data_IF_844508001223
#
_entry.id   IF_844508001223
#
_cell.length_a   1.000
_cell.length_b   1.000
_cell.length_c   1.000
_cell.angle_alpha   90.00
_cell.angle_beta   90.00
_cell.angle_gamma   90.00
#
_symmetry.space_group_name_H-M   'P 1'
#
loop_
_entity.id
_entity.type
_entity.pdbx_description
1 polymer ?
#
# COMPACT_ATOMS: atom_id res chain seq x y z
N UNK A 1 15.52 2.89 13.78
CA UNK A 1 16.72 2.35 12.97
C UNK A 1 16.23 1.51 12.39
N UNK A 2 16.91 1.18 10.79
CA UNK A 2 16.90 0.28 9.35
C UNK A 2 18.18 -0.37 9.80
N UNK A 3 17.86 -1.12 8.77
CA UNK A 3 18.94 -2.24 7.97
C UNK A 3 19.58 -2.03 6.53
N UNK A 4 20.87 -2.22 6.62
CA UNK A 4 21.16 -2.53 5.14
C UNK A 4 20.34 -3.86 4.52
N UNK A 5 20.56 -4.32 3.63
CA UNK A 5 20.52 -5.77 3.28
C UNK A 5 21.49 -6.14 2.50
N UNK A 6 22.44 -7.69 3.50
CA UNK A 6 23.66 -7.61 3.28
C UNK A 6 24.23 -8.71 1.98
N UNK A 7 22.91 -8.56 0.91
CA UNK A 7 23.75 -8.72 -0.54
C UNK A 7 23.52 -7.44 -1.29
N UNK A 8 22.33 -6.72 -1.32
CA UNK A 8 22.12 -5.60 -2.04
C UNK A 8 22.17 -4.46 -1.62
N UNK A 9 22.85 -4.27 -0.31
CA UNK A 9 22.84 -3.03 0.25
C UNK A 9 22.10 -1.75 0.66
N UNK A 10 20.50 -2.64 0.36
CA UNK A 10 19.42 -1.48 0.28
C UNK A 10 18.75 -1.28 1.74
N UNK A 11 18.61 0.08 1.89
CA UNK A 11 18.19 0.30 3.37
C UNK A 11 16.63 -0.29 3.23
N UNK A 12 16.25 -0.40 4.58
CA UNK A 12 15.01 -1.31 5.11
C UNK A 12 14.58 -0.96 6.36
N UNK A 13 13.55 -0.26 6.63
CA UNK A 13 13.08 0.54 7.88
C UNK A 13 13.37 0.12 9.23
N UNK A 14 12.88 -1.73 9.32
CA UNK A 14 13.29 -2.18 10.25
C UNK A 14 13.57 -3.79 9.88
N UNK A 15 13.56 -4.76 11.09
CA UNK A 15 14.22 -6.27 11.12
C UNK A 15 12.71 -6.81 10.16
N UNK A 16 11.17 -6.86 10.24
CA UNK A 16 10.54 -7.62 9.67
C UNK A 16 10.73 -6.56 8.75
N UNK A 17 10.43 -5.49 7.37
CA UNK A 17 10.83 -5.05 6.25
C UNK A 17 12.16 -5.90 5.72
N UNK A 18 13.16 -6.18 6.52
CA UNK A 18 14.57 -6.71 6.25
C UNK A 18 14.30 -8.25 5.56
N UNK A 19 13.50 -8.93 6.77
CA UNK A 19 12.81 -10.25 6.43
C UNK A 19 12.48 -10.26 5.27
N UNK A 20 10.95 -9.78 4.75
CA UNK A 20 10.32 -9.89 3.81
C UNK A 20 11.02 -9.61 2.88
N UNK A 21 12.01 -8.42 2.72
CA UNK A 21 12.70 -8.12 1.47
C UNK A 21 13.66 -9.68 1.06
N UNK A 22 14.19 -10.18 1.96
CA UNK A 22 15.00 -10.79 1.45
C UNK A 22 14.63 -12.07 0.93
N UNK A 23 13.42 -12.72 1.55
CA UNK A 23 12.93 -13.85 1.52
C UNK A 23 11.50 -13.95 0.08
N UNK A 24 11.14 -12.43 -0.05
CA UNK A 24 10.61 -12.34 -1.50
C UNK A 24 11.52 -11.88 -2.67
N UNK A 25 12.51 -11.62 -2.53
CA UNK A 25 14.27 -11.32 -3.41
C UNK A 25 14.30 -13.24 -3.53
N UNK A 26 14.37 -13.75 -2.60
CA UNK A 26 14.66 -15.07 -2.50
C UNK A 26 13.93 -16.07 -3.68
N UNK A 27 12.45 -15.84 -3.05
CA UNK A 27 11.47 -16.58 -3.58
C UNK A 27 10.81 -16.15 -5.37
N UNK A 28 11.22 -14.94 -5.81
CA UNK A 28 11.13 -14.35 -6.95
C UNK A 28 12.05 -14.39 -8.29
N UNK A 29 13.12 -14.79 -7.58
CA UNK A 29 14.57 -13.91 -8.61
C UNK A 29 15.39 -15.72 -8.32
N UNK A 30 15.32 -16.46 -7.07
CA UNK A 30 16.25 -17.40 -7.03
C UNK A 30 17.70 -17.25 -6.99
N UNK A 31 17.84 -16.26 -6.00
CA UNK A 31 19.33 -15.00 -6.46
C UNK A 31 19.87 -15.32 -5.53
N UNK A 32 21.15 -14.45 -5.33
CA UNK A 32 22.28 -14.34 -4.49
C UNK A 32 21.58 -14.30 -2.73
N UNK A 33 20.31 -13.66 -2.56
CA UNK A 33 19.20 -13.43 -1.55
C UNK A 33 19.11 -15.11 -1.19
N UNK A 34 18.45 -16.21 -1.84
CA UNK A 34 18.05 -17.02 -1.57
C UNK A 34 19.55 -17.75 -1.38
N UNK A 35 20.59 -17.61 -1.64
CA UNK A 35 22.10 -18.35 -1.43
C UNK A 35 22.69 -18.06 -0.29
N UNK A 36 22.63 -16.82 0.52
CA UNK A 36 22.68 -15.71 1.37
C UNK A 36 21.56 -16.50 2.76
N UNK A 37 20.04 -16.57 2.14
CA UNK A 37 19.68 -17.59 3.20
C UNK A 37 19.28 -18.44 3.61
N UNK A 38 20.23 -19.66 2.34
CA UNK A 38 20.18 -21.03 2.74
C UNK A 38 21.50 -21.12 3.79
N UNK A 39 22.21 -20.13 3.55
CA UNK A 39 23.69 -20.31 4.64
C UNK A 39 23.54 -19.85 5.83
N UNK A 40 22.76 -19.04 6.12
CA UNK A 40 22.53 -18.05 7.57
C UNK A 40 21.78 -18.62 7.96
N UNK A 41 20.24 -19.22 7.62
CA UNK A 41 18.86 -19.20 8.31
C UNK A 41 18.12 -20.36 7.12
N UNK A 42 19.13 -21.33 7.00
CA UNK A 42 18.41 -22.77 6.14
C UNK A 42 16.89 -23.01 6.32
N UNK A 43 16.25 -22.68 7.84
CA UNK A 43 14.95 -22.76 7.96
C UNK A 43 14.11 -21.48 7.22
N UNK A 44 14.44 -20.75 6.59
CA UNK A 44 13.63 -19.45 6.23
C UNK A 44 12.48 -19.77 5.46
N UNK A 45 12.28 -20.36 4.67
CA UNK A 45 11.29 -20.94 3.76
C UNK A 45 10.46 -20.92 4.45
N UNK A 46 9.85 -21.78 6.16
CA UNK A 46 9.30 -22.00 7.13
C UNK A 46 9.11 -21.02 8.06
N UNK A 47 9.84 -19.94 8.06
CA UNK A 47 9.59 -18.98 8.71
C UNK A 47 8.76 -17.93 8.34
N UNK A 48 7.73 -16.50 9.18
CA UNK A 48 7.73 -15.24 8.87
C UNK A 48 8.65 -14.83 8.91
N UNK A 49 7.94 -13.51 8.81
CA UNK A 49 9.32 -11.95 8.75
C UNK A 49 9.23 -11.67 10.37
N UNK A 50 8.44 -12.10 10.53
CA UNK A 50 8.34 -11.59 12.40
C UNK A 50 9.27 -12.92 12.93
N UNK A 51 9.47 -14.09 12.98
CA UNK A 51 10.42 -15.41 13.11
C UNK A 51 11.79 -14.72 12.53
N UNK A 52 12.16 -14.49 11.15
CA UNK A 52 12.94 -14.60 10.54
C UNK A 52 13.69 -13.40 10.48
N UNK A 53 12.72 -11.85 11.14
CA UNK A 53 13.46 -10.99 11.28
C UNK A 53 15.40 -10.58 12.21
N UNK A 54 14.47 -10.86 13.55
CA UNK A 54 15.78 -10.73 14.82
C UNK A 54 16.69 -11.98 14.10
N UNK A 55 16.61 -12.79 13.43
CA UNK A 55 18.23 -13.57 13.11
C UNK A 55 18.95 -12.91 11.61
N UNK A 56 18.03 -12.40 10.93
CA UNK A 56 18.76 -11.25 9.93
C UNK A 56 18.87 -10.19 10.06
N UNK A 57 18.98 -9.63 11.24
CA UNK A 57 19.16 -8.27 11.70
C UNK A 57 20.45 -8.40 12.46
N UNK A 58 20.55 -9.58 13.19
CA UNK A 58 21.85 -9.99 13.87
C UNK A 58 23.02 -9.87 12.69
N UNK A 59 22.57 -9.93 11.76
CA UNK A 59 23.43 -10.18 10.91
C UNK A 59 24.04 -8.88 9.95
N UNK A 60 22.73 -8.15 9.73
CA UNK A 60 22.88 -6.73 8.88
C UNK A 60 23.31 -5.59 9.56
N UNK A 61 23.97 -4.97 8.45
CA UNK A 61 24.51 -3.56 9.48
C UNK A 61 23.17 -2.95 9.72
N UNK A 62 23.15 -2.48 10.84
CA UNK A 62 22.64 -0.76 10.95
C UNK A 62 22.44 0.24 10.30
N UNK A 63 21.64 0.77 9.76
CA UNK A 63 21.44 1.99 9.03
C UNK A 63 20.51 2.69 9.39
N UNK A 64 20.73 4.00 9.04
CA UNK A 64 19.69 5.28 9.13
C UNK A 64 18.57 4.72 7.81
N UNK A 65 17.52 5.00 8.00
CA UNK A 65 16.61 5.04 6.69
C UNK A 65 15.74 6.41 7.03
N UNK A 66 16.22 6.61 5.51
CA UNK A 66 15.64 8.36 5.37
C UNK A 66 13.96 7.85 5.04
N UNK A 67 13.06 8.67 5.98
CA UNK A 67 11.41 8.50 6.12
C UNK A 67 11.31 9.83 4.91
N UNK A 68 11.08 9.48 3.93
CA UNK A 68 10.80 10.43 3.05
C UNK A 68 9.09 10.21 2.90
N UNK A 69 8.56 11.47 3.33
CA UNK A 69 6.90 10.94 3.27
C UNK A 69 6.51 11.77 1.67
N UNK A 70 5.31 11.29 0.66
CA UNK A 70 5.39 11.33 -0.57
C UNK A 70 4.40 13.14 -0.48
N UNK A 71 4.46 13.53 0.91
CA UNK A 71 4.42 15.33 1.32
C UNK A 71 5.50 16.19 1.21
N UNK A 72 6.47 14.98 1.75
CA UNK A 72 8.23 16.02 2.09
C UNK A 72 8.53 15.76 0.78
N UNK A 73 8.37 14.83 -0.64
CA UNK A 73 9.10 15.37 -1.67
C UNK A 73 8.47 16.51 -2.37
N UNK A 74 9.45 17.58 -2.14
CA UNK A 74 9.46 18.63 -2.55
C UNK A 74 8.97 18.78 -4.22
N UNK A 75 7.58 18.96 -4.64
CA UNK A 75 7.65 19.40 -5.89
C UNK A 75 7.76 20.48 -6.33
N UNK A 76 8.58 21.27 -5.18
CA UNK A 76 9.16 22.57 -5.43
C UNK A 76 10.76 22.35 -5.37
N UNK A 77 11.39 21.68 -5.29
CA UNK A 77 12.64 21.62 -5.16
C UNK A 77 13.63 20.94 -6.28
N UNK A 78 13.15 21.79 -7.46
CA UNK A 78 14.55 21.13 -8.73
C UNK A 78 15.71 21.52 -8.43
N UNK A 79 16.38 20.01 -8.40
CA UNK A 79 18.06 20.57 -9.71
C UNK A 79 18.01 18.94 -10.54
N UNK A 80 17.73 19.30 -11.63
CA UNK A 80 17.78 18.26 -12.39
C UNK A 80 16.59 18.33 -13.63
N UNK A 81 16.13 19.57 -14.20
CA UNK A 81 15.31 19.40 -16.03
C UNK A 81 14.64 20.34 -15.59
N UNK A 82 15.25 21.34 -16.18
CA UNK A 82 14.84 23.16 -16.21
C UNK A 82 13.85 22.93 -17.75
N UNK A 83 12.76 23.27 -17.43
CA UNK A 83 11.89 23.69 -19.07
C UNK A 83 11.24 25.43 -18.89
N UNK A 84 12.23 26.30 -18.93
CA UNK A 84 11.84 27.37 -18.78
C UNK A 84 10.92 28.42 -19.72
N UNK A 85 9.98 28.44 -18.99
CA UNK A 85 9.10 30.00 -19.42
C UNK A 85 9.10 30.82 -18.71
N UNK A 86 9.51 31.73 -18.73
CA UNK A 86 9.98 33.47 -18.62
C UNK A 86 9.07 33.79 -19.87
N UNK A 87 8.46 34.87 -19.71
CA UNK A 87 7.69 36.16 -20.29
C UNK A 87 6.36 36.60 -19.28
N UNK A 88 6.61 36.91 -18.18
CA UNK A 88 6.38 38.74 -17.56
C UNK A 88 4.68 39.00 -18.59
N UNK A 89 3.85 39.38 -17.34
CA UNK A 89 3.00 40.19 -17.68
C UNK A 89 2.41 40.77 -16.11
N UNK A 90 2.49 42.02 -16.43
CA UNK A 90 2.05 43.41 -15.41
C UNK A 90 0.84 43.00 -15.65
N UNK A 91 -0.11 43.81 -14.17
CA UNK A 91 -1.28 44.63 -13.82
C UNK A 91 -2.97 43.94 -14.00
N UNK A 92 -3.03 44.39 -12.67
CA UNK A 92 -4.52 44.81 -12.36
C UNK A 92 -5.70 43.57 -12.83
N UNK A 93 -5.72 43.03 -11.42
CA UNK A 93 -7.50 42.02 -11.33
C UNK A 93 -8.46 42.99 -11.33
N UNK A 94 -9.26 42.87 -11.88
CA UNK A 94 -10.75 43.31 -11.73
C UNK A 94 -11.24 41.10 -11.75
N UNK A 95 -11.93 41.31 -10.36
CA UNK A 95 -12.75 40.36 -10.10
C UNK A 95 -13.23 39.10 -10.94
N UNK A 96 -12.58 38.33 -10.77
CA UNK A 96 -12.82 36.92 -11.78
C UNK A 96 -13.05 35.40 -10.71
N UNK A 97 -14.15 35.52 -11.15
CA UNK A 97 -14.67 33.88 -10.78
C UNK A 97 -13.69 32.49 -10.50
N UNK A 98 -14.35 31.82 -9.53
CA UNK A 98 -12.80 30.50 -8.65
C UNK A 98 -13.23 29.86 -10.84
N UNK A 99 -12.20 29.49 -10.69
CA UNK A 99 -11.75 28.93 -11.91
C UNK A 99 -11.80 27.39 -11.36
N UNK A 100 -12.62 26.01 -11.85
CA UNK A 100 -12.68 24.77 -11.79
C UNK A 100 -11.51 24.28 -12.35
N UNK A 101 -10.83 23.67 -11.18
CA UNK A 101 -9.93 22.11 -11.55
C UNK A 101 -10.37 21.57 -12.45
N UNK A 102 -9.57 21.82 -13.49
CA UNK A 102 -10.23 20.79 -14.96
C UNK A 102 -9.46 22.00 -15.74
N UNK A 103 -8.21 21.90 -16.45
CA UNK A 103 -7.19 22.71 -17.33
C UNK A 103 -8.09 22.42 -18.62
N UNK A 104 -8.09 23.35 -18.97
CA UNK A 104 -8.74 24.22 -20.19
C UNK A 104 -7.91 24.49 -20.88
N UNK A 105 -6.74 24.01 -20.89
CA UNK A 105 -5.29 24.12 -22.14
C UNK A 105 -5.40 23.40 -23.54
N UNK A 106 -6.04 24.02 -23.85
CA UNK A 106 -6.19 23.16 -25.07
C UNK A 106 -6.68 21.85 -25.75
N UNK A 107 -8.44 22.01 -25.92
CA UNK A 107 -8.44 20.76 -27.01
C UNK A 107 -8.00 21.04 -28.02
N UNK A 108 -6.93 20.58 -28.23
CA UNK A 108 -6.67 20.05 -29.84
C UNK A 108 -7.72 19.00 -29.87
N UNK A 109 -8.36 19.81 -31.05
CA UNK A 109 -9.72 18.80 -31.67
C UNK A 109 -9.13 17.30 -31.80
N UNK A 110 -9.49 16.79 -31.03
CA UNK A 110 -8.87 15.27 -31.03
C UNK A 110 -9.09 14.65 -32.42
N UNK A 111 -8.26 14.55 -33.84
CA UNK A 111 -8.96 14.18 -35.36
C UNK A 111 -7.97 12.87 -35.74
N UNK A 112 -9.14 12.19 -36.54
CA UNK A 112 -8.62 10.80 -36.83
C UNK A 112 -8.43 9.82 -35.86
N UNK A 113 -8.23 9.12 -36.29
CA UNK A 113 -7.62 8.01 -35.04
C UNK A 113 -8.07 7.74 -33.88
N UNK A 114 -7.16 9.27 -33.55
CA UNK A 114 -7.56 9.62 -31.86
C UNK A 114 -8.96 9.30 -30.97
N UNK A 115 -9.56 10.40 -32.26
CA UNK A 115 -10.73 10.83 -31.49
C UNK A 115 -11.96 9.19 -31.20
N UNK A 116 -11.43 8.30 -32.16
CA UNK A 116 -11.51 7.26 -32.53
C UNK A 116 -11.52 5.78 -31.29
N UNK A 117 -10.34 5.95 -31.23
CA UNK A 117 -9.93 4.98 -29.89
C UNK A 117 -10.29 5.71 -28.52
N UNK A 118 -10.59 7.13 -28.44
CA UNK A 118 -11.26 7.54 -27.16
C UNK A 118 -12.82 7.62 -27.26
N UNK A 119 -13.07 7.27 -28.02
CA UNK A 119 -14.96 7.05 -28.13
C UNK A 119 -14.85 5.43 -27.98
N UNK A 120 -14.21 4.65 -28.46
CA UNK A 120 -13.95 2.90 -28.35
C UNK A 120 -13.70 3.10 -26.78
N UNK A 121 -13.13 3.52 -26.45
CA UNK A 121 -12.66 3.05 -24.67
C UNK A 121 -13.88 3.63 -23.96
N UNK A 122 -14.69 5.00 -24.48
CA UNK A 122 -15.39 5.16 -23.72
C UNK A 122 -16.70 4.34 -23.70
N UNK A 123 -16.76 3.53 -25.07
CA UNK A 123 -17.93 2.30 -25.44
C UNK A 123 -17.87 1.37 -24.24
N UNK A 124 -16.26 0.92 -24.37
CA UNK A 124 -16.21 -0.53 -23.81
C UNK A 124 -16.54 -0.36 -22.30
N UNK A 125 -16.54 1.35 -21.64
CA UNK A 125 -16.32 1.80 -20.17
C UNK A 125 -17.75 1.55 -19.79
N UNK A 126 -18.67 1.80 -20.76
CA UNK A 126 -20.27 1.92 -20.31
C UNK A 126 -21.04 0.53 -20.55
N UNK A 127 -20.51 -0.29 -21.49
CA UNK A 127 -20.84 -1.77 -21.67
C UNK A 127 -20.42 -2.26 -20.12
N UNK A 128 -19.02 -2.00 -19.93
CA UNK A 128 -18.75 -2.49 -18.45
C UNK A 128 -19.53 -2.62 -17.43
N UNK A 129 -20.00 -1.29 -17.24
CA UNK A 129 -21.09 -0.66 -16.44
C UNK A 129 -22.23 -0.99 -16.13
N UNK A 130 -23.03 -0.94 -17.34
CA UNK A 130 -24.37 -1.75 -17.81
C UNK A 130 -23.86 -3.52 -17.50
N UNK A 131 -23.32 -3.84 -18.26
CA UNK A 131 -22.90 -5.30 -16.96
C UNK A 131 -23.10 -5.41 -15.83
N UNK A 132 -22.30 -5.20 -14.94
CA UNK A 132 -22.22 -4.66 -13.65
C UNK A 132 -23.73 -4.06 -13.10
N UNK A 133 -24.79 -3.46 -13.92
CA UNK A 133 -26.13 -3.04 -13.54
C UNK A 133 -27.08 -3.72 -13.60
N UNK A 134 -27.32 -4.41 -14.21
CA UNK A 134 -28.25 -5.68 -14.60
C UNK A 134 -28.55 -6.51 -13.57
N UNK A 135 -28.12 -6.86 -12.03
CA UNK A 135 -28.23 -7.46 -11.35
C UNK A 135 -29.06 -7.06 -9.81
N UNK A 136 -29.52 -6.17 -9.98
CA UNK A 136 -30.46 -5.42 -9.15
C UNK A 136 -32.18 -5.12 -8.90
N UNK A 137 -32.91 -6.36 -9.33
CA UNK A 137 -34.40 -6.20 -9.46
C UNK A 137 -35.16 -7.62 -9.52
N UNK A 138 -34.87 -7.81 -8.10
CA UNK A 138 -36.03 -8.52 -7.71
C UNK A 138 -35.84 -8.67 -5.71
N UNK A 139 -37.39 -8.50 -5.21
CA UNK A 139 -37.92 -8.98 -4.39
C UNK A 139 -37.14 -8.69 -2.80
N UNK A 140 -37.87 -7.15 -2.52
CA UNK A 140 -37.94 -6.49 -1.53
C UNK A 140 -39.05 -7.51 -0.22
N UNK A 141 -38.32 -8.72 0.19
CA UNK A 141 -38.75 -9.38 0.92
C UNK A 141 -38.47 -8.55 2.95
N UNK A 142 -39.44 -8.51 3.26
CA UNK A 142 -39.66 -7.67 4.21
C UNK A 142 -39.49 -8.45 5.42
N UNK A 143 -37.91 -8.55 5.83
CA UNK A 143 -37.70 -9.32 7.02
C UNK A 143 -38.02 -8.82 8.50
N UNK A 144 -39.74 -9.85 8.75
CA UNK A 144 -40.21 -9.41 9.56
C UNK A 144 -39.26 -9.48 11.30
N UNK A 145 -39.33 -8.90 12.26
CA UNK A 145 -38.86 -8.99 13.22
C UNK A 145 -38.79 -10.40 14.01
N UNK A 146 -38.23 -11.41 14.36
CA UNK A 146 -38.34 -12.38 15.51
C UNK A 146 -36.98 -11.87 16.50
N UNK A 147 -37.61 -12.21 17.64
CA UNK A 147 -37.34 -12.06 19.09
C UNK A 147 -36.16 -13.35 19.41
N UNK A 148 -35.45 -13.02 20.66
CA UNK A 148 -34.89 -14.16 21.27
C UNK A 148 -34.47 -15.05 21.27
N UNK A 149 -33.00 -15.54 21.32
CA UNK A 149 -32.19 -16.66 21.53
C UNK A 149 -30.56 -16.39 21.94
N UNK A 150 -30.39 -16.61 22.98
CA UNK A 150 -29.28 -17.15 23.97
C UNK A 150 -28.00 -15.88 24.81
N UNK A 151 -28.48 -16.05 26.08
CA UNK A 151 -27.26 -15.40 26.69
C UNK A 151 -27.27 -16.77 27.44
N UNK A 152 -26.95 -17.41 27.34
CA UNK A 152 -26.47 -18.50 28.26
C UNK A 152 -25.07 -17.84 28.72
N UNK A 153 -25.13 -17.37 29.61
CA UNK A 153 -23.62 -16.76 30.71
C UNK A 153 -23.34 -17.95 31.06
N UNK A 154 -22.25 -18.51 31.00
CA UNK A 154 -21.28 -19.71 31.72
C UNK A 154 -20.85 -19.49 33.18
N UNK A 155 -21.11 -20.17 33.77
CA UNK A 155 -20.46 -20.63 34.67
C UNK A 155 -19.62 -19.90 35.70
N UNK A 156 -20.28 -19.27 37.06
CA UNK A 156 -19.72 -19.17 38.14
C UNK A 156 -19.90 -20.22 39.12
N UNK A 157 -18.47 -20.85 39.38
CA UNK A 157 -18.67 -22.31 40.27
C UNK A 157 -17.52 -22.07 40.45
N UNK A 158 -17.01 -22.11 42.19
CA UNK A 158 -16.21 -22.82 42.92
C UNK A 158 -14.81 -22.83 43.37
N UNK A 159 -14.54 -21.60 44.25
CA UNK A 159 -13.47 -21.62 45.29
C UNK A 159 -12.72 -23.30 45.21
N UNK A 160 -11.61 -23.43 45.42
CA UNK A 160 -10.72 -24.48 45.93
C UNK A 160 -9.19 -23.71 46.39
N UNK A 161 -9.13 -24.40 47.53
CA UNK A 161 -7.37 -23.77 48.31
C UNK A 161 -6.51 -24.52 47.80
N UNK A 162 -5.27 -24.23 47.58
CA UNK A 162 -4.18 -24.90 48.29
C UNK A 162 -2.39 -24.50 48.39
N UNK A 163 -2.91 -24.14 49.91
CA UNK A 163 -1.84 -23.76 50.54
C UNK A 163 -0.80 -25.03 50.52
N UNK A 164 0.57 -24.45 49.92
CA UNK A 164 1.79 -24.97 50.74
C UNK A 164 3.19 -24.38 49.79
N UNK A 165 3.38 -23.20 51.28
CA UNK A 165 4.74 -22.82 50.98
C UNK A 165 5.22 -22.85 52.51
N UNK A 166 6.36 -23.71 52.46
CA UNK A 166 7.09 -24.23 53.39
C UNK A 166 8.22 -23.30 53.93
N UNK A 167 8.30 -22.91 55.20
CA UNK A 167 9.01 -21.78 55.92
C UNK A 167 10.06 -22.95 56.69
#
# INVERSE_FOLDING_TARGET
MGYACPVCDAPQRDETHLANHLALQAIVHGDDHETWLDEHAPEWADLNADSLGPLVSDLAEEREFDEVFEDTVDRTGGRGHSHAHGQEHDHDIPDREPQPFGGSGGSQSLSGDAAQIFEEARSLTREMVADDGEDGDTEAASREGDADGDTNDRDEGTEDDTDRKES
#
